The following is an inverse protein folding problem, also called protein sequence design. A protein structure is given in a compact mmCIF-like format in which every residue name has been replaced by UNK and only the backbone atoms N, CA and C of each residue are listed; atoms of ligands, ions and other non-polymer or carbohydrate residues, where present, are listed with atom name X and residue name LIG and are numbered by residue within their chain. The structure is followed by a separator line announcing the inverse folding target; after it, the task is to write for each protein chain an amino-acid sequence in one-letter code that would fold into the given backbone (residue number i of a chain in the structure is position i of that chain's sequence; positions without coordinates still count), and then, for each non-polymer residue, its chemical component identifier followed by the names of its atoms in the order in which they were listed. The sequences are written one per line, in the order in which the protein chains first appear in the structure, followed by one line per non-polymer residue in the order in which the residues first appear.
data_IF_427235098123
#
_entry.id   IF_427235098123
#
_cell.length_a   1.000
_cell.length_b   1.000
_cell.length_c   1.000
_cell.angle_alpha   90.00
_cell.angle_beta   90.00
_cell.angle_gamma   90.00
#
_symmetry.space_group_name_H-M   'P 1'
#
loop_
_entity.id
_entity.type
_entity.pdbx_description
1 polymer ?
#
# COMPACT_ATOMS: atom_id res chain seq x y z
N UNK A 1 18.25 17.39 -1.60
CA UNK A 1 16.48 17.32 -1.94
C UNK A 1 16.31 16.66 -2.79
N UNK A 2 15.37 15.05 -2.80
CA UNK A 2 15.08 14.05 -4.18
C UNK A 2 14.43 14.93 -4.76
N UNK A 3 14.26 15.34 -6.21
CA UNK A 3 13.90 15.63 -7.28
C UNK A 3 12.90 14.72 -8.04
N UNK A 4 12.01 14.66 -7.84
CA UNK A 4 9.93 13.98 -7.99
C UNK A 4 10.07 14.32 -9.22
N UNK A 5 9.27 13.04 -10.14
CA UNK A 5 8.26 12.98 -11.34
C UNK A 5 7.57 12.44 -11.04
N UNK A 6 6.18 13.01 -11.71
CA UNK A 6 4.80 12.69 -11.54
C UNK A 6 4.67 12.09 -12.76
N UNK A 7 4.16 10.56 -12.99
CA UNK A 7 3.76 9.92 -14.12
C UNK A 7 2.46 10.01 -14.13
N UNK A 8 1.41 11.10 -14.49
CA UNK A 8 0.33 10.66 -14.68
C UNK A 8 -0.50 11.65 -13.66
N UNK A 9 -2.23 12.37 -13.79
CA UNK A 9 -3.03 13.29 -13.36
C UNK A 9 -3.56 12.41 -12.76
N UNK A 10 -3.57 11.29 -12.61
CA UNK A 10 -4.46 10.64 -11.11
C UNK A 10 -4.60 11.25 -9.71
N UNK A 11 -6.02 10.73 -9.46
CA UNK A 11 -6.48 11.22 -8.42
C UNK A 11 -5.68 11.18 -7.39
N UNK A 12 -5.22 9.79 -6.87
CA UNK A 12 -4.57 9.79 -5.45
C UNK A 12 -3.06 10.58 -5.62
N UNK A 13 -2.77 10.85 -6.85
CA UNK A 13 -1.01 11.57 -7.02
C UNK A 13 -1.34 12.91 -6.82
N UNK A 14 -2.53 13.64 -7.38
CA UNK A 14 -3.37 14.70 -7.24
C UNK A 14 -3.26 15.16 -5.76
N UNK A 15 -4.35 14.41 -5.22
CA UNK A 15 -4.97 14.81 -3.78
C UNK A 15 -3.92 14.51 -2.75
N UNK A 16 -2.94 13.81 -2.82
CA UNK A 16 -2.71 13.37 -1.88
C UNK A 16 -0.92 12.98 -1.70
N UNK A 17 -0.09 12.35 -2.80
CA UNK A 17 1.17 12.13 -2.58
C UNK A 17 1.95 13.48 -3.39
N UNK A 18 1.36 14.03 -4.14
CA UNK A 18 1.42 15.54 -4.87
C UNK A 18 1.90 16.77 -3.91
N UNK A 19 0.76 16.26 -2.86
CA UNK A 19 0.98 17.94 -1.50
C UNK A 19 1.72 17.18 -0.55
N UNK A 20 1.70 16.07 -0.47
CA UNK A 20 2.92 15.23 0.28
C UNK A 20 4.51 15.44 -0.08
N UNK A 21 4.35 15.39 -1.21
CA UNK A 21 6.10 15.90 -1.76
C UNK A 21 6.35 17.31 -1.39
N UNK A 22 5.16 17.97 -1.94
CA UNK A 22 5.40 19.66 -1.83
C UNK A 22 6.07 19.94 -0.18
N UNK A 23 4.76 19.25 0.55
CA UNK A 23 5.14 19.77 2.43
C UNK A 23 6.19 18.44 2.86
N UNK A 24 6.92 17.72 2.29
CA UNK A 24 8.36 17.27 2.37
C UNK A 24 9.30 17.73 2.18
N UNK A 25 10.03 17.76 3.67
CA UNK A 25 11.27 18.49 3.93
C UNK A 25 12.81 18.46 2.89
N UNK A 26 12.55 17.14 2.43
CA UNK A 26 13.46 16.55 1.66
C UNK A 26 13.59 16.25 -0.05
N UNK A 27 12.44 16.93 -0.26
CA UNK A 27 11.72 16.84 -1.44
C UNK A 27 11.13 17.67 -2.85
N UNK A 28 11.48 17.57 -3.48
CA UNK A 28 11.07 18.70 -4.49
C UNK A 28 10.19 18.03 -5.63
N UNK A 29 9.01 18.56 -5.86
CA UNK A 29 8.24 18.57 -7.15
C UNK A 29 8.58 18.97 -8.22
N UNK A 30 9.96 18.30 -9.30
CA UNK A 30 9.96 18.83 -10.32
C UNK A 30 9.54 18.46 -11.36
N UNK A 31 8.77 17.98 -12.02
CA UNK A 31 8.06 17.87 -13.33
C UNK A 31 6.88 16.73 -13.14
N UNK A 32 5.87 17.08 -13.83
CA UNK A 32 4.35 16.09 -13.78
C UNK A 32 4.34 15.95 -15.68
N UNK A 33 4.50 14.36 -15.78
CA UNK A 33 4.16 14.06 -17.20
C UNK A 33 2.44 13.47 -17.30
N UNK A 34 1.96 13.54 -18.33
CA UNK A 34 0.74 12.95 -18.79
C UNK A 34 0.43 13.04 -20.38
N UNK A 35 0.02 11.75 -20.84
CA UNK A 35 -0.43 11.87 -22.51
C UNK A 35 -0.88 13.05 -22.85
N UNK A 36 -2.04 13.85 -21.60
CA UNK A 36 -2.63 15.25 -22.22
C UNK A 36 -1.68 16.14 -21.79
N UNK A 37 -0.47 16.78 -22.02
CA UNK A 37 -0.14 17.86 -21.70
C UNK A 37 -0.51 19.13 -21.43
N UNK A 38 -1.93 19.33 -21.67
CA UNK A 38 -2.63 20.29 -21.07
C UNK A 38 -2.74 20.22 -19.29
N UNK A 39 -3.19 18.77 -19.66
CA UNK A 39 -3.30 18.44 -18.45
C UNK A 39 -2.25 18.37 -17.11
N UNK A 40 -0.73 17.95 -17.87
CA UNK A 40 0.47 17.80 -17.24
C UNK A 40 0.62 19.28 -16.51
N UNK A 41 0.83 20.15 -17.46
CA UNK A 41 0.86 21.62 -17.35
C UNK A 41 -0.41 22.32 -16.38
N UNK A 42 -1.41 22.16 -16.22
CA UNK A 42 -2.13 22.38 -15.53
C UNK A 42 -1.88 21.80 -13.57
N UNK A 43 -1.49 20.94 -13.83
CA UNK A 43 -1.21 20.39 -12.63
C UNK A 43 0.30 20.48 -12.04
N UNK A 44 1.09 21.06 -12.99
CA UNK A 44 2.33 21.22 -12.71
C UNK A 44 2.50 22.77 -12.11
N UNK A 45 1.94 23.83 -12.56
CA UNK A 45 1.42 25.01 -12.28
C UNK A 45 0.59 24.86 -10.99
N UNK A 46 -0.56 24.29 -10.90
CA UNK A 46 -1.08 23.94 -9.41
C UNK A 46 -0.36 23.85 -8.34
N UNK A 47 0.78 23.00 -8.43
CA UNK A 47 1.71 22.70 -7.28
C UNK A 47 3.00 23.17 -7.70
N UNK A 48 3.49 24.12 -8.33
CA UNK A 48 4.48 24.63 -8.50
C UNK A 48 5.79 23.86 -9.05
N UNK A 49 5.44 22.85 -10.00
CA UNK A 49 6.46 22.47 -10.91
C UNK A 49 7.31 22.76 -11.71
N UNK A 50 8.11 23.01 -11.97
CA UNK A 50 8.89 23.67 -13.09
C UNK A 50 8.67 23.15 -14.20
N UNK A 51 8.61 21.96 -14.58
CA UNK A 51 8.48 21.11 -15.82
C UNK A 51 7.17 20.36 -16.09
N UNK A 52 6.68 20.11 -17.68
CA UNK A 52 5.57 19.20 -17.85
C UNK A 52 6.13 18.84 -18.93
N UNK A 53 5.69 17.46 -19.14
CA UNK A 53 5.69 16.75 -20.26
C UNK A 53 4.98 16.58 -20.96
N UNK A 54 5.06 15.84 -21.97
CA UNK A 54 3.81 14.98 -22.81
C UNK A 54 3.98 13.51 -23.09
N UNK A 55 4.70 13.34 -22.38
CA UNK A 55 5.03 11.45 -22.70
C UNK A 55 5.97 11.52 -21.29
N UNK A 56 5.42 9.92 -20.65
CA UNK A 56 6.23 9.47 -19.36
C UNK A 56 7.73 9.52 -20.13
N UNK A 57 8.15 8.78 -21.38
CA UNK A 57 9.42 8.64 -21.81
C UNK A 57 10.49 10.22 -21.25
N UNK A 58 9.96 11.06 -21.94
CA UNK A 58 10.52 12.62 -22.22
C UNK A 58 10.59 12.62 -21.06
N UNK A 59 10.10 12.68 -19.37
CA UNK A 59 10.33 13.13 -18.01
C UNK A 59 11.35 12.23 -18.02
N UNK A 60 11.44 10.60 -18.43
CA UNK A 60 12.40 9.57 -17.59
C UNK A 60 13.63 10.21 -18.43
N UNK A 61 14.00 10.73 -19.07
CA UNK A 61 14.65 11.10 -20.35
C UNK A 61 15.47 12.84 -19.96
N UNK A 62 14.93 13.16 -18.92
CA UNK A 62 15.41 14.37 -17.94
C UNK A 62 16.40 13.87 -17.15
N UNK A 63 17.76 15.05 -17.03
CA UNK A 63 18.65 14.74 -15.97
C UNK A 63 17.99 15.62 -14.45
N UNK A 64 16.89 16.63 -14.99
CA UNK A 64 16.23 17.14 -13.92
C UNK A 64 15.24 15.70 -12.53
N UNK A 65 15.35 15.14 -12.89
CA UNK A 65 14.41 14.07 -12.40
C UNK A 65 15.67 13.02 -11.21
N UNK A 66 15.33 12.98 -10.39
CA UNK A 66 16.28 11.89 -9.87
C UNK A 66 15.18 10.61 -9.04
N UNK A 67 13.82 11.18 -9.41
CA UNK A 67 13.10 9.78 -8.63
C UNK A 67 11.58 9.92 -9.43
N UNK A 68 10.81 8.98 -9.56
CA UNK A 68 9.40 8.82 -10.31
C UNK A 68 8.38 8.16 -8.91
N UNK A 69 7.28 9.39 -8.81
CA UNK A 69 5.98 8.54 -8.57
C UNK A 69 5.05 8.12 -9.84
N UNK A 70 4.50 6.49 -9.58
CA UNK A 70 4.04 6.12 -10.84
C UNK A 70 2.04 6.00 -10.47
N UNK A 71 1.50 6.52 -9.84
CA UNK A 71 -0.12 6.45 -9.72
C UNK A 71 -0.70 5.94 -11.31
N UNK A 72 -0.42 5.26 -12.04
CA UNK A 72 -1.12 4.62 -13.20
C UNK A 72 -1.88 3.47 -12.84
N UNK A 73 -2.58 2.62 -13.40
CA UNK A 73 -3.19 1.60 -13.50
C UNK A 73 -2.56 0.46 -13.02
N UNK A 74 -3.06 -0.64 -12.06
CA UNK A 74 -1.86 -1.60 -11.59
C UNK A 74 -1.33 -2.32 -12.98
N UNK A 75 -2.28 -2.55 -14.02
CA UNK A 75 -1.73 -3.10 -15.58
C UNK A 75 -0.41 -2.34 -15.66
N UNK A 76 0.11 -1.18 -15.32
CA UNK A 76 0.68 -0.27 -15.73
C UNK A 76 2.36 -0.51 -15.14
N UNK A 77 1.98 -0.72 -14.35
CA UNK A 77 2.89 -0.44 -12.70
C UNK A 77 3.99 -0.98 -13.23
N UNK A 78 4.23 -2.18 -13.36
CA UNK A 78 5.90 -2.99 -13.83
C UNK A 78 6.00 -3.00 -15.10
N UNK A 79 5.55 -2.56 -16.08
CA UNK A 79 6.35 -1.97 -17.35
C UNK A 79 7.01 -0.16 -17.33
N UNK A 80 6.21 0.42 -16.86
CA UNK A 80 6.74 1.88 -16.03
C UNK A 80 7.55 1.55 -15.17
N UNK A 81 7.53 0.78 -14.04
CA UNK A 81 8.75 0.18 -13.05
C UNK A 81 10.12 0.12 -13.55
N UNK A 82 10.23 -0.76 -14.63
CA UNK A 82 11.02 -1.23 -15.26
C UNK A 82 12.00 0.18 -15.97
N UNK A 83 11.00 0.68 -16.55
CA UNK A 83 11.69 1.72 -17.68
C UNK A 83 12.25 2.85 -17.08
N UNK A 84 11.59 3.10 -15.40
CA UNK A 84 11.86 4.28 -14.76
C UNK A 84 13.34 3.96 -14.16
N UNK A 85 13.10 2.63 -13.47
CA UNK A 85 14.59 2.03 -13.28
C UNK A 85 15.94 2.13 -14.31
N UNK A 86 15.41 1.58 -15.86
CA UNK A 86 16.48 1.44 -16.59
C UNK A 86 17.24 2.72 -16.99
N UNK A 87 16.07 4.00 -17.47
CA UNK A 87 16.42 5.23 -16.96
C UNK A 87 17.48 5.94 -16.21
N UNK A 88 17.61 5.01 -15.10
CA UNK A 88 18.23 5.30 -13.42
C UNK A 88 17.22 5.90 -12.71
N UNK A 89 16.56 6.01 -12.79
CA UNK A 89 15.75 6.61 -11.74
C UNK A 89 15.30 5.82 -10.53
N UNK A 90 15.08 6.27 -9.40
CA UNK A 90 14.49 5.60 -8.17
C UNK A 90 13.13 5.69 -8.38
N UNK A 91 12.50 5.09 -8.37
CA UNK A 91 10.77 4.48 -8.35
C UNK A 91 9.72 4.58 -6.83
N UNK A 92 9.00 5.45 -6.65
CA UNK A 92 7.83 5.01 -6.00
C UNK A 92 6.61 4.68 -6.88
N UNK A 93 6.33 3.57 -6.62
CA UNK A 93 4.88 2.84 -7.16
C UNK A 93 3.83 2.53 -6.26
N UNK A 94 2.82 3.10 -7.08
CA UNK A 94 1.31 2.24 -6.21
C UNK A 94 0.77 1.39 -6.05
N UNK A 95 0.50 0.87 -5.08
CA UNK A 95 -0.11 -0.64 -4.78
C UNK A 95 -1.33 -0.93 -6.02
N UNK A 96 -1.39 -2.26 -5.72
CA UNK A 96 -0.25 -3.03 -5.95
C UNK A 96 0.86 -3.09 -7.15
N UNK A 97 2.21 -3.25 -6.66
CA UNK A 97 2.65 -3.24 -7.66
C UNK A 97 2.72 -4.12 -9.07
N UNK A 98 1.94 -5.31 -8.55
CA UNK A 98 2.15 -6.11 -10.01
C UNK A 98 0.49 -6.76 -9.29
N UNK A 99 0.02 -7.61 -10.86
CA UNK A 99 -1.31 -8.50 -10.87
C UNK A 99 -0.73 -9.33 -9.79
N UNK A 100 0.68 -10.16 -10.18
CA UNK A 100 1.09 -11.33 -9.59
C UNK A 100 2.31 -11.43 -8.89
N UNK A 101 2.48 -12.05 -8.12
CA UNK A 101 3.81 -11.90 -7.51
C UNK A 101 4.76 -12.54 -8.56
N UNK A 102 4.67 -13.24 -9.66
CA UNK A 102 5.91 -13.74 -10.21
C UNK A 102 6.37 -12.35 -11.55
N UNK A 103 5.39 -11.93 -11.82
CA UNK A 103 5.55 -10.26 -12.58
C UNK A 103 6.13 -9.39 -11.55
N UNK A 104 6.85 -9.17 -10.49
CA UNK A 104 7.79 -8.75 -10.23
C UNK A 104 9.00 -9.11 -9.99
N UNK A 105 9.79 -10.06 -10.24
CA UNK A 105 11.09 -10.41 -10.31
C UNK A 105 12.05 -9.33 -11.74
N UNK A 106 11.54 -9.52 -12.81
CA UNK A 106 11.73 -8.64 -13.55
C UNK A 106 12.09 -6.88 -13.36
N UNK A 107 11.73 -6.22 -12.43
CA UNK A 107 11.46 -5.07 -11.77
C UNK A 107 12.50 -5.13 -10.70
N UNK A 108 12.84 -6.72 -9.45
CA UNK A 108 13.84 -6.69 -9.41
C UNK A 108 15.14 -6.20 -10.00
N UNK A 109 14.89 -6.84 -10.91
CA UNK A 109 15.97 -7.01 -11.68
C UNK A 109 16.74 -5.96 -12.32
N UNK A 110 15.31 -5.26 -12.98
CA UNK A 110 16.11 -3.49 -13.09
C UNK A 110 16.41 -2.71 -12.29
N UNK A 111 15.72 -3.07 -11.11
CA UNK A 111 16.58 -2.22 -9.68
C UNK A 111 17.95 -2.62 -9.67
N UNK A 112 18.45 -4.08 -9.72
CA UNK A 112 19.86 -3.88 -8.98
C UNK A 112 20.62 -3.92 -10.05
N UNK A 113 20.53 -4.36 -11.48
CA UNK A 113 21.24 -3.63 -12.78
C UNK A 113 21.45 -2.57 -12.85
N UNK A 114 20.63 -1.80 -12.17
CA UNK A 114 20.32 -0.14 -12.48
C UNK A 114 21.01 0.58 -10.69
N UNK A 115 20.94 0.13 -10.08
CA UNK A 115 21.67 0.36 -8.50
C UNK A 115 20.68 1.37 -8.18
N UNK A 116 19.28 1.40 -8.22
CA UNK A 116 18.50 2.43 -8.02
C UNK A 116 17.40 1.80 -6.84
N UNK A 117 16.71 3.08 -6.08
CA UNK A 117 15.95 2.21 -4.95
C UNK A 117 14.75 2.08 -6.61
N UNK A 118 14.00 1.14 -5.56
CA UNK A 118 12.43 0.57 -5.95
C UNK A 118 11.15 0.18 -4.62
N UNK A 119 10.61 1.03 -4.60
CA UNK A 119 9.59 0.72 -3.33
C UNK A 119 8.14 1.25 -3.90
N UNK A 120 7.27 0.17 -3.26
CA UNK A 120 5.96 -0.42 -3.00
C UNK A 120 5.11 1.33 -2.40
N UNK A 121 4.49 1.65 -2.58
CA UNK A 121 3.76 2.96 -2.04
C UNK A 121 2.49 2.03 -0.61
N UNK A 122 3.27 1.69 0.22
CA UNK A 122 1.97 1.42 1.29
C UNK A 122 2.53 2.24 2.69
N UNK A 123 1.78 3.44 2.31
CA UNK A 123 2.01 4.71 3.42
C UNK A 123 1.75 4.11 4.68
N UNK A 124 1.52 3.08 4.90
CA UNK A 124 0.66 2.93 6.52
C UNK A 124 1.52 2.35 7.06
N UNK A 125 2.62 1.58 6.29
CA UNK A 125 3.85 0.97 7.30
C UNK A 125 5.11 2.15 7.93
N UNK A 126 4.62 3.24 7.14
CA UNK A 126 5.40 4.57 8.07
C UNK A 126 4.82 5.45 9.00
N UNK A 127 3.76 5.20 9.29
CA UNK A 127 2.62 5.59 10.47
C UNK A 127 3.17 5.40 11.63
N UNK A 128 3.05 6.53 12.68
CA UNK A 128 3.53 6.07 13.94
C UNK A 128 2.84 5.00 14.66
N UNK A 129 1.36 4.96 14.54
CA UNK A 129 0.34 4.04 14.69
C UNK A 129 0.68 2.37 14.39
N UNK A 130 1.63 2.34 13.40
CA UNK A 130 1.51 0.72 12.89
C UNK A 130 2.97 0.30 13.83
N UNK A 131 3.98 1.57 14.00
CA UNK A 131 5.05 1.22 14.84
C UNK A 131 4.69 0.89 16.03
N UNK A 132 3.68 1.61 16.36
CA UNK A 132 3.40 1.23 18.20
C UNK A 132 2.95 -0.27 18.75
N UNK A 133 1.98 -0.37 17.36
CA UNK A 133 1.12 -2.10 17.29
C UNK A 133 2.69 -2.83 17.02
N UNK A 134 3.40 -2.64 16.43
CA UNK A 134 4.67 -3.67 16.17
C UNK A 134 5.17 -3.74 17.74
N UNK A 135 5.78 -2.23 18.49
CA UNK A 135 6.37 -2.18 19.85
C UNK A 135 5.83 -3.15 20.48
N UNK A 136 4.52 -2.78 20.47
CA UNK A 136 3.31 -3.33 21.76
C UNK A 136 3.42 -5.23 21.72
N UNK A 137 3.08 -5.46 20.58
CA UNK A 137 3.57 -6.59 20.51
C UNK A 137 5.07 -7.37 20.41
N UNK A 138 6.10 -6.49 20.07
CA UNK A 138 7.26 -7.14 19.99
C UNK A 138 7.70 -6.81 22.02
N UNK A 139 7.23 -6.26 22.51
CA UNK A 139 7.39 -5.74 23.99
C UNK A 139 6.05 -6.96 24.89
N UNK A 140 5.34 -7.85 24.05
CA UNK A 140 4.79 -9.04 24.85
C UNK A 140 3.58 -8.45 25.67
N UNK A 141 3.35 -6.70 25.17
CA UNK A 141 1.91 -6.13 25.91
C UNK A 141 0.60 -7.13 26.15
N UNK A 142 0.14 -8.08 25.20
CA UNK A 142 -0.96 -8.55 24.98
C UNK A 142 -0.37 -10.38 25.11
N UNK A 143 0.47 -10.61 25.81
CA UNK A 143 0.87 -12.24 25.89
C UNK A 143 1.38 -12.99 24.72
N UNK A 144 0.74 -13.84 24.27
CA UNK A 144 1.09 -14.97 23.05
C UNK A 144 0.02 -14.35 22.36
N UNK A 145 0.28 -13.66 20.81
CA UNK A 145 -0.60 -13.39 19.96
C UNK A 145 -1.27 -14.53 19.52
N UNK A 146 -2.88 -14.98 19.65
CA UNK A 146 -4.14 -16.01 19.01
C UNK A 146 -3.91 -15.95 17.81
N UNK A 147 -4.45 -14.63 17.88
CA UNK A 147 -5.90 -13.82 16.11
C UNK A 147 -5.65 -12.24 16.03
N UNK A 148 -5.43 -12.03 14.90
CA UNK A 148 -5.96 -11.35 14.27
C UNK A 148 -6.97 -11.18 13.42
N UNK A 149 -7.86 -9.79 13.24
CA UNK A 149 -9.01 -9.34 13.12
C UNK A 149 -8.60 -8.27 12.42
N UNK A 150 -9.54 -8.48 10.99
CA UNK A 150 -9.40 -6.96 10.10
C UNK A 150 -10.68 -6.90 9.24
N UNK A 151 -10.89 -5.43 8.53
CA UNK A 151 -12.23 -5.25 7.61
C UNK A 151 -11.14 -3.90 7.03
N UNK A 152 -11.59 -3.79 5.53
CA UNK A 152 -11.52 -2.68 5.14
C UNK A 152 -12.92 -2.77 4.09
N UNK A 153 -13.68 -1.67 4.15
CA UNK A 153 -14.95 -1.56 2.80
C UNK A 153 -15.40 -0.80 2.51
N UNK A 154 -16.20 -0.04 1.71
CA UNK A 154 -16.30 0.70 1.13
C UNK A 154 -17.56 0.51 -0.01
N UNK A 155 -18.17 1.94 0.03
CA UNK A 155 -19.22 1.25 -1.60
C UNK A 155 -18.91 2.25 -2.65
N UNK A 156 -18.55 1.51 -4.18
CA UNK A 156 -18.11 2.02 -4.97
C UNK A 156 -19.09 0.70 -6.53
N UNK A 157 -20.12 1.85 -7.33
CA UNK A 157 -20.41 1.00 -8.54
C UNK A 157 -20.46 1.77 -9.51
N UNK A 158 -19.37 2.85 -10.21
CA UNK A 158 -18.95 3.69 -11.04
C UNK A 158 -17.99 2.46 -11.73
N UNK A 159 -18.97 2.49 -13.11
CA UNK A 159 -18.52 1.65 -14.36
C UNK A 159 -17.10 2.04 -14.93
N UNK A 160 -16.65 3.28 -14.59
CA UNK A 160 -15.50 4.11 -15.25
C UNK A 160 -14.66 4.34 -14.59
N UNK A 161 -14.70 3.92 -12.93
CA UNK A 161 -13.39 3.75 -12.40
C UNK A 161 -13.00 2.30 -12.56
N UNK A 162 -11.47 2.80 -12.28
CA UNK A 162 -10.45 1.63 -12.70
C UNK A 162 -10.48 0.07 -12.08
N UNK A 163 -10.71 1.04 -10.77
CA UNK A 163 -11.60 -0.49 -9.58
C UNK A 163 -12.48 -1.57 -9.78
N UNK A 164 -13.12 -1.02 -11.08
CA UNK A 164 -14.61 -2.09 -11.39
C UNK A 164 -13.96 -2.60 -13.31
N UNK A 165 -13.03 -2.55 -13.18
CA UNK A 165 -12.16 -2.45 -14.55
C UNK A 165 -11.21 -3.98 -14.58
N UNK A 166 -11.51 -5.06 -14.91
CA UNK A 166 -10.53 -6.19 -14.51
C UNK A 166 -9.17 -5.79 -15.58
N UNK A 167 -9.15 -5.65 -16.95
CA UNK A 167 -8.02 -5.07 -17.55
C UNK A 167 -6.67 -4.07 -16.99
N UNK A 168 -7.54 -3.17 -16.14
CA UNK A 168 -6.47 -2.42 -15.22
C UNK A 168 -5.92 -3.07 -13.64
N UNK A 169 -6.83 -4.09 -13.62
CA UNK A 169 -5.98 -4.63 -12.43
C UNK A 169 -7.13 -4.39 -11.07
N UNK A 170 -8.52 -4.11 -11.86
CA UNK A 170 -9.48 -3.34 -10.69
C UNK A 170 -9.79 -5.02 -9.62
N UNK A 171 -10.39 -4.76 -8.83
CA UNK A 171 -10.45 -5.80 -7.72
C UNK A 171 -10.66 -4.94 -6.23
N UNK A 172 -11.52 -5.86 -5.07
CA UNK A 172 -11.76 -5.80 -4.19
C UNK A 172 -9.78 -6.06 -3.62
N UNK A 173 -9.78 -7.45 -3.79
CA UNK A 173 -8.40 -7.35 -3.42
C UNK A 173 -7.37 -6.55 -3.44
N UNK A 174 -6.91 -6.71 -4.67
CA UNK A 174 -5.99 -5.50 -4.88
C UNK A 174 -6.01 -4.04 -4.63
N UNK A 175 -7.44 -3.35 -4.24
CA UNK A 175 -7.37 -2.08 -4.20
C UNK A 175 -7.24 -2.42 -2.32
N UNK A 176 -8.29 -3.32 -1.46
CA UNK A 176 -7.98 -2.98 0.06
C UNK A 176 -7.77 -3.77 0.72
N UNK A 177 -8.02 -5.68 -0.08
CA UNK A 177 -7.27 -6.74 0.63
C UNK A 177 -5.89 -6.61 1.34
N UNK A 178 -4.70 -6.11 0.00
CA UNK A 178 -3.92 -5.90 0.40
C UNK A 178 -3.45 -5.15 1.97
N UNK A 179 -4.12 -4.39 2.59
CA UNK A 179 -4.01 -3.47 3.62
C UNK A 179 -3.92 -4.58 5.15
N UNK A 180 -5.04 -5.64 5.07
CA UNK A 180 -5.09 -6.25 6.57
C UNK A 180 -4.14 -7.12 6.37
N UNK A 181 -3.25 -7.43 4.92
CA UNK A 181 -2.16 -8.28 4.82
C UNK A 181 -0.60 -7.82 5.06
N UNK A 182 -0.86 -6.43 4.48
CA UNK A 182 1.03 -5.91 4.38
C UNK A 182 0.78 -5.60 6.23
N UNK A 183 -0.25 -4.93 6.60
CA UNK A 183 -0.09 -4.70 8.31
C UNK A 183 0.13 -5.87 9.16
N UNK A 184 -0.65 -6.80 8.97
CA UNK A 184 -0.40 -8.21 9.67
C UNK A 184 1.08 -8.71 9.48
N UNK A 185 1.79 -8.63 8.35
CA UNK A 185 2.73 -8.81 7.84
C UNK A 185 3.97 -7.94 8.95
N UNK A 186 3.86 -6.85 8.77
CA UNK A 186 4.77 -5.62 9.43
C UNK A 186 4.49 -5.44 10.67
N UNK A 187 3.32 -5.52 11.48
CA UNK A 187 3.43 -5.53 12.74
C UNK A 187 4.16 -6.76 13.51
N UNK A 188 3.84 -7.86 12.51
CA UNK A 188 4.12 -9.48 13.58
C UNK A 188 5.37 -9.93 12.85
N UNK A 189 6.02 -9.06 11.97
CA UNK A 189 7.40 -9.66 11.17
C UNK A 189 6.87 -11.06 11.27
N UNK A 190 5.88 -11.83 10.58
CA UNK A 190 5.91 -13.43 9.99
C UNK A 190 4.97 -13.31 8.70
N UNK A 191 5.25 -14.33 8.12
CA UNK A 191 4.61 -14.83 6.70
C UNK A 191 3.06 -15.62 6.90
N UNK A 192 2.79 -15.75 6.54
CA UNK A 192 1.12 -16.64 6.10
C UNK A 192 1.69 -18.16 5.96
N UNK A 193 1.22 -19.47 6.03
CA UNK A 193 1.50 -20.35 5.34
C UNK A 193 0.66 -21.07 4.54
N UNK A 194 -0.39 -20.74 5.13
CA UNK A 194 -1.75 -21.15 4.15
C UNK A 194 -2.91 -20.36 4.15
N UNK A 195 -3.86 -20.48 3.58
CA UNK A 195 -5.24 -19.85 3.52
C UNK A 195 -6.12 -20.26 3.02
N UNK A 196 -7.22 -19.49 3.48
CA UNK A 196 -8.56 -20.38 3.32
C UNK A 196 -9.23 -18.83 2.45
N UNK A 197 -10.32 -19.10 1.65
CA UNK A 197 -11.34 -17.58 0.98
C UNK A 197 -12.23 -17.83 0.43
N UNK A 198 -13.21 -17.27 0.82
CA UNK A 198 -14.06 -16.89 -0.10
C UNK A 198 -14.21 -16.03 -0.76
N UNK A 199 -14.16 -15.57 -2.14
CA UNK A 199 -14.12 -14.43 -2.99
C UNK A 199 -15.86 -14.75 -3.70
N UNK A 200 -15.98 -12.80 -3.77
CA UNK A 200 -17.42 -13.01 -4.77
C UNK A 200 -16.88 -12.02 -5.64
N UNK A 201 -17.29 -12.16 -7.09
CA UNK A 201 -17.43 -11.11 -8.24
C UNK A 201 -18.67 -10.63 -8.44
N UNK A 202 -18.61 -9.35 -9.11
CA UNK A 202 -19.51 -8.51 -9.78
C UNK A 202 -19.66 -9.19 -10.86
N UNK A 203 -21.33 -9.63 -11.04
CA UNK A 203 -21.49 -10.00 -12.18
C UNK A 203 -21.39 -9.18 -13.82
N UNK A 204 -21.35 -8.07 -13.25
CA UNK A 204 -20.97 -6.41 -14.48
C UNK A 204 -19.80 -6.42 -14.73
N UNK A 205 -19.32 -6.38 -13.64
CA UNK A 205 -17.82 -6.21 -13.86
C UNK A 205 -16.58 -6.93 -14.34
N UNK A 206 -17.13 -8.17 -13.29
CA UNK A 206 -16.23 -9.14 -13.60
C UNK A 206 -15.04 -8.81 -12.49
N UNK A 207 -15.41 -8.20 -11.38
CA UNK A 207 -14.10 -8.11 -10.57
C UNK A 207 -14.47 -8.17 -9.30
N UNK A 208 -13.45 -8.34 -8.47
CA UNK A 208 -13.96 -9.16 -6.88
C UNK A 208 -14.60 -8.21 -6.12
N UNK A 209 -15.55 -8.26 -5.66
CA UNK A 209 -16.50 -7.20 -4.91
C UNK A 209 -16.14 -7.63 -3.27
N UNK A 210 -15.85 -8.53 -2.66
CA UNK A 210 -16.06 -8.91 -1.79
C UNK A 210 -14.86 -10.46 -1.38
N UNK A 211 -14.26 -10.46 -0.45
CA UNK A 211 -13.47 -11.59 -0.29
C UNK A 211 -13.60 -11.44 1.39
N UNK A 212 -14.08 -12.90 1.68
CA UNK A 212 -13.50 -13.54 3.21
C UNK A 212 -12.36 -14.20 3.43
N UNK A 213 -11.56 -13.89 4.12
CA UNK A 213 -10.12 -14.71 4.38
C UNK A 213 -10.27 -15.20 5.74
N UNK A 214 -9.41 -16.58 5.86
CA UNK A 214 -8.95 -16.91 6.83
C UNK A 214 -7.39 -17.36 6.78
N UNK A 215 -6.13 -16.85 7.29
CA UNK A 215 -4.81 -16.92 7.06
C UNK A 215 -3.98 -17.93 8.52
N UNK A 216 -3.55 -19.20 8.23
CA UNK A 216 -2.50 -19.43 9.38
C UNK A 216 -1.06 -18.85 9.48
N UNK A 217 -0.79 -18.36 10.40
CA UNK A 217 0.53 -17.61 10.58
C UNK A 217 1.13 -18.55 11.56
N UNK A 218 2.50 -18.19 11.95
CA UNK A 218 3.22 -19.66 12.67
C UNK A 218 2.86 -18.43 14.20
N UNK A 219 2.34 -19.55 15.10
CA UNK A 219 1.06 -19.08 16.22
C UNK A 219 0.27 -18.59 16.22
N UNK A 220 -0.41 -18.33 15.36
CA UNK A 220 -1.35 -17.10 14.99
C UNK A 220 -2.20 -17.35 14.01
N UNK A 221 -3.75 -17.14 13.94
CA UNK A 221 -4.80 -16.55 12.70
C UNK A 221 -4.94 -15.43 12.22
N UNK A 222 -4.99 -15.36 11.20
CA UNK A 222 -6.01 -13.71 10.92
C UNK A 222 -6.91 -14.02 9.91
N UNK A 223 -7.99 -13.53 10.34
CA UNK A 223 -9.22 -13.36 9.29
C UNK A 223 -9.57 -11.85 9.36
N UNK A 224 -9.83 -12.02 8.55
CA UNK A 224 -10.20 -10.37 7.34
C UNK A 224 -11.57 -10.42 6.42
N UNK A 225 -12.41 -9.42 6.30
CA UNK A 225 -12.96 -9.23 4.54
C UNK A 225 -13.14 -7.76 4.48
N UNK A 226 -13.10 -8.28 3.06
CA UNK A 226 -13.03 -6.86 2.21
C UNK A 226 -14.20 -6.91 0.99
N UNK A 227 -14.66 -5.56 1.20
CA UNK A 227 -15.64 -5.25 0.20
C UNK A 227 -15.78 -3.92 -0.82
N UNK A 228 -15.65 -3.96 -2.08
CA UNK A 228 -15.93 -2.65 -2.36
C UNK A 228 -17.18 -2.02 -3.25
N UNK A 229 -18.28 -2.84 -2.24
CA UNK A 229 -19.78 -2.62 -2.28
C UNK A 229 -20.36 -3.20 -1.13
N UNK A 230 -19.85 -2.78 -0.03
CA UNK A 230 -20.66 -2.89 1.34
C UNK A 230 -20.39 -1.21 2.17
N UNK A 231 -21.15 -1.18 3.10
CA UNK A 231 -21.18 0.42 3.64
C UNK A 231 -20.02 0.37 4.42
N UNK A 232 -19.24 1.80 4.63
CA UNK A 232 -17.52 1.76 4.86
C UNK A 232 -17.18 1.29 6.37
N UNK A 233 -16.18 0.59 6.68
CA UNK A 233 -15.74 0.24 8.01
C UNK A 233 -13.88 -0.07 7.50
N UNK A 234 -13.40 0.18 8.68
CA UNK A 234 -12.16 -0.02 8.96
C UNK A 234 -11.89 -0.49 10.31
N UNK A 235 -11.08 -1.73 10.47
CA UNK A 235 -10.58 -2.07 11.74
C UNK A 235 -9.99 -2.89 11.93
N UNK A 236 -8.57 -3.14 13.00
CA UNK A 236 -7.16 -3.98 12.95
C UNK A 236 -7.84 -4.40 14.24
N UNK A 237 -7.39 -5.28 14.99
CA UNK A 237 -7.66 -5.92 16.06
C UNK A 237 -6.43 -7.27 16.04
N UNK A 238 -5.65 -7.35 17.54
CA UNK A 238 -4.76 -7.97 17.94
C UNK A 238 -5.15 -8.72 18.92
N UNK A 239 -5.47 -9.62 19.41
CA UNK A 239 -5.66 -10.68 20.42
C UNK A 239 -5.12 -11.65 20.60
N UNK A 240 -4.26 -11.51 21.71
CA UNK A 240 -3.40 -12.38 22.73
C UNK A 240 -3.96 -12.69 23.58
N UNK A 241 -3.22 -13.66 24.65
CA UNK A 241 -3.69 -14.65 25.59
C UNK A 241 -3.74 -13.56 27.25
N UNK A 242 -2.80 -12.23 27.13
CA UNK A 242 -2.87 -11.09 28.54
C UNK A 242 -3.82 -9.65 28.06
N UNK A 243 -4.26 -9.59 26.78
CA UNK A 243 -4.67 -8.14 26.26
C UNK A 243 -5.24 -8.25 24.95
N UNK A 244 -5.67 -7.22 24.26
CA UNK A 244 -6.18 -6.97 22.88
C UNK A 244 -5.70 -5.78 22.47
N UNK A 245 -5.12 -5.92 21.79
CA UNK A 245 -4.44 -3.85 20.40
C UNK A 245 -5.96 -4.24 19.72
N UNK A 246 -6.30 -2.44 20.05
CA UNK A 246 -7.07 -2.03 18.84
C UNK A 246 -6.57 -1.24 17.79
N UNK A 247 -6.41 -0.88 16.93
CA UNK A 247 -6.27 0.09 15.89
C UNK A 247 -7.69 0.64 15.23
N UNK A 248 -8.13 2.05 15.61
CA UNK A 248 -9.34 2.13 15.22
C UNK A 248 -9.33 3.09 13.96
N UNK A 249 -8.18 3.42 13.72
CA UNK A 249 -8.19 3.95 12.01
C UNK A 249 -6.97 3.68 11.63
N UNK A 250 -7.36 2.01 10.72
CA UNK A 250 -5.65 1.57 10.35
C UNK A 250 -5.19 1.80 9.20
N UNK A 251 -6.18 1.98 8.29
CA UNK A 251 -5.47 2.08 6.59
C UNK A 251 -5.66 4.13 6.73
N UNK A 252 -6.68 4.80 6.60
CA UNK A 252 -7.09 5.85 6.09
C UNK A 252 -7.52 6.87 7.11
N UNK A 253 -6.69 7.07 8.14
CA UNK A 253 -6.29 7.76 9.51
C UNK A 253 -7.24 9.28 9.34
N UNK A 254 -5.92 10.22 8.27
CA UNK A 254 -6.86 11.58 8.22
C UNK A 254 -8.39 11.57 7.71
N UNK A 255 -9.11 10.60 7.12
CA UNK A 255 -10.32 10.72 6.55
C UNK A 255 -11.19 9.73 6.98
N UNK A 256 -10.84 9.04 8.20
CA UNK A 256 -11.82 7.80 8.80
C UNK A 256 -11.47 8.04 10.04
N UNK A 257 -11.38 8.56 10.80
CA UNK A 257 -10.82 9.37 12.10
C UNK A 257 -9.51 9.44 12.80
N UNK A 258 -9.68 10.01 14.53
CA UNK A 258 -8.16 9.57 14.62
C UNK A 258 -7.49 8.04 14.96
N UNK A 259 -6.19 8.84 14.88
CA UNK A 259 -5.50 7.56 14.86
C UNK A 259 -4.80 7.07 16.45
N UNK A 260 -5.77 6.54 16.38
CA UNK A 260 -5.62 5.81 17.90
C UNK A 260 -5.41 4.30 17.75
N UNK A 261 -4.15 3.70 19.13
CA UNK A 261 -3.96 2.13 19.33
C UNK A 261 -4.84 2.20 20.89
N UNK A 262 -5.28 1.57 21.08
CA UNK A 262 -6.44 0.94 22.20
C UNK A 262 -5.86 -0.35 23.08
N UNK A 263 -5.24 -0.71 24.09
CA UNK A 263 -4.30 -1.78 24.62
C UNK A 263 -5.20 -1.97 26.04
N UNK A 264 -6.25 -2.93 25.67
CA UNK A 264 -6.68 -3.48 26.66
C UNK A 264 -6.22 -4.80 27.31
N UNK A 265 -6.10 -4.81 28.81
CA UNK A 265 -5.56 -6.09 29.59
C UNK A 265 -6.71 -7.12 29.76
N UNK A 266 -6.43 -8.16 29.47
CA UNK A 266 -7.27 -9.28 29.83
C UNK A 266 -8.75 -9.72 29.69
N UNK A 267 -9.21 -8.45 31.07
CA UNK A 267 -10.56 -8.81 31.51
C UNK A 267 -11.36 -6.90 31.30
N UNK A 268 -10.44 -6.35 30.34
CA UNK A 268 -11.00 -4.74 29.77
C UNK A 268 -11.20 -3.88 31.09
N UNK A 269 -10.54 -4.63 32.36
CA UNK A 269 -10.85 -3.18 33.67
C UNK A 269 -9.54 -2.41 33.30
N UNK A 270 -8.83 -2.54 32.31
CA UNK A 270 -8.12 -1.21 32.07
C UNK A 270 -7.81 -1.07 30.75
N UNK A 271 -7.53 -0.03 30.16
CA UNK A 271 -7.51 0.41 28.67
C UNK A 271 -6.57 1.64 28.65
N UNK A 272 -5.91 1.41 27.79
CA UNK A 272 -4.36 2.52 27.41
C UNK A 272 -5.18 3.00 25.92
N UNK A 273 -4.64 4.19 25.87
CA UNK A 273 -5.14 4.85 24.61
C UNK A 273 -3.81 5.48 24.16
N UNK A 274 -3.42 5.48 22.81
CA UNK A 274 -2.28 6.04 22.31
C UNK A 274 -2.54 6.79 21.44
N UNK A 275 -2.74 8.31 21.37
CA UNK A 275 -3.68 8.48 20.00
C UNK A 275 -1.90 9.45 19.41
N UNK A 276 -2.40 9.53 18.30
CA UNK A 276 -1.39 10.36 17.20
C UNK A 276 -2.03 11.29 16.21
N UNK A 277 -1.54 12.27 16.66
CA UNK A 277 -2.03 13.58 16.17
C UNK A 277 -1.21 14.12 14.76
N UNK A 278 -1.81 14.30 13.25
CA UNK A 278 -0.86 14.48 12.29
C UNK A 278 0.03 13.02 12.08
N UNK A 279 -0.54 11.95 11.54
CA UNK A 279 -0.25 11.31 11.13
C UNK A 279 0.85 11.33 10.05
N UNK A 280 0.20 12.21 8.85
CA UNK A 280 0.78 12.59 7.77
C UNK A 280 1.62 11.38 6.87
N UNK A 281 0.84 10.37 6.89
CA UNK A 281 1.26 9.31 6.37
C UNK A 281 1.87 9.45 5.05
N UNK A 282 1.39 10.07 3.58
CA UNK A 282 2.25 10.24 2.63
C UNK A 282 3.20 11.20 3.06
N UNK A 283 3.44 12.11 3.60
CA UNK A 283 4.72 12.90 4.03
C UNK A 283 5.76 11.85 4.69
N UNK A 284 5.47 11.11 5.39
CA UNK A 284 6.67 10.24 6.08
C UNK A 284 6.70 9.26 4.43
N UNK A 285 5.87 9.25 4.15
CA UNK A 285 6.35 7.85 3.22
C UNK A 285 7.14 8.86 2.12
N UNK A 286 7.13 9.49 1.69
CA UNK A 286 7.76 10.41 0.77
C UNK A 286 9.43 10.76 1.23
N UNK A 287 8.85 11.22 2.33
CA UNK A 287 10.85 11.59 3.06
C UNK A 287 11.16 10.22 3.62
N UNK A 288 10.67 9.42 4.08
CA UNK A 288 11.33 7.85 3.66
C UNK A 288 12.16 7.60 3.11
N UNK A 289 11.21 7.61 1.96
CA UNK A 289 11.83 7.07 0.37
C UNK A 289 12.76 8.09 -0.13
N UNK A 290 12.92 9.13 0.11
CA UNK A 290 13.97 10.18 -0.16
C UNK A 290 15.30 10.33 0.48
N UNK A 291 14.94 9.91 1.69
CA UNK A 291 16.55 9.05 2.76
C UNK A 291 17.08 7.86 2.13
N UNK A 292 16.23 7.11 1.84
CA UNK A 292 16.87 5.74 1.31
C UNK A 292 17.43 5.90 0.41
N UNK A 293 16.74 6.59 -1.08
CA UNK A 293 17.11 7.03 -2.20
C UNK A 293 18.73 7.86 -2.37
N UNK A 294 18.90 8.55 -1.17
CA UNK A 294 19.77 9.27 -1.29
C UNK A 294 21.01 8.74 -0.07
N UNK A 295 20.82 7.78 0.07
CA UNK A 295 21.66 6.41 0.43
C UNK A 295 21.73 6.68 2.10
N UNK A 296 20.91 7.04 2.69
CA UNK A 296 20.86 7.12 4.19
C UNK A 296 20.17 5.66 5.01
N UNK A 297 20.58 5.32 5.72
CA UNK A 297 19.88 4.21 6.48
C UNK A 297 18.48 4.39 6.94
N UNK A 298 18.05 3.73 5.98
CA UNK A 298 16.32 3.98 6.33
C UNK A 298 15.36 2.92 6.07
N UNK A 299 14.84 2.76 6.89
CA UNK A 299 13.56 1.36 6.36
C UNK A 299 12.76 2.08 5.61
N UNK A 300 12.44 1.38 4.25
CA UNK A 300 11.21 1.50 3.64
C UNK A 300 10.30 -0.01 3.26
N UNK A 301 9.48 0.20 2.43
CA UNK A 301 8.72 -0.97 1.48
C UNK A 301 9.55 -1.74 0.64
N UNK A 302 10.62 -2.46 0.87
CA UNK A 302 11.04 -3.40 -0.17
C UNK A 302 10.29 -4.07 -1.37
N UNK A 303 10.69 -4.43 -2.36
CA UNK A 303 10.24 -5.02 -3.38
C UNK A 303 9.85 -6.43 -3.47
N UNK A 304 11.01 -6.60 -2.42
CA UNK A 304 10.77 -8.01 -1.52
C UNK A 304 9.83 -8.24 -0.79
N UNK A 305 9.34 -7.42 -0.11
CA UNK A 305 7.89 -7.01 0.38
C UNK A 305 6.80 -7.51 -0.42
N UNK A 306 6.64 -6.74 -1.49
CA UNK A 306 6.29 -6.19 -2.20
C UNK A 306 5.63 -8.21 -2.88
N UNK A 307 6.82 -9.03 -3.32
CA UNK A 307 6.87 -9.95 -3.55
C UNK A 307 6.09 -10.98 -2.48
N UNK A 308 6.09 -10.58 -1.38
CA UNK A 308 5.79 -12.02 -0.37
C UNK A 308 4.08 -11.26 0.06
N UNK A 309 3.42 -9.64 -0.37
CA UNK A 309 2.44 -9.12 0.30
C UNK A 309 1.57 -9.85 -1.39
N UNK A 310 2.48 -9.66 -2.56
CA UNK A 310 1.37 -10.73 -3.57
C UNK A 310 1.32 -11.70 -3.73
N UNK A 311 2.27 -12.59 -3.31
CA UNK A 311 1.96 -14.36 -3.23
C UNK A 311 0.99 -14.40 -1.95
N UNK A 312 1.06 -13.50 -1.07
CA UNK A 312 -0.51 -14.35 -0.47
C UNK A 312 -1.87 -13.26 -0.78
N UNK A 313 -1.65 -12.15 -1.52
CA UNK A 313 -2.73 -11.75 -2.46
C UNK A 313 -3.61 -13.25 -3.87
N UNK A 314 -2.10 -13.59 -4.12
CA UNK A 314 -2.66 -14.56 -5.09
C UNK A 314 -2.96 -15.96 -4.51
N UNK A 315 -2.46 -16.64 -3.36
CA UNK A 315 -2.74 -17.21 -2.93
C UNK A 315 -4.45 -17.54 -2.00
N UNK A 316 -4.96 -16.09 -1.96
CA UNK A 316 -6.18 -15.84 -1.72
C UNK A 316 -7.00 -16.18 -2.65
N UNK A 317 -6.33 -15.78 -3.92
CA UNK A 317 -7.29 -15.84 -4.77
C UNK A 317 -7.49 -17.20 -5.83
N UNK A 318 -6.57 -18.31 -5.27
CA UNK A 318 -6.32 -19.62 -5.69
C UNK A 318 -7.51 -20.40 -4.63
N UNK A 319 -7.37 -20.55 -3.21
CA UNK A 319 -8.33 -20.35 -2.20
C UNK A 319 -9.81 -20.03 -2.64
N UNK A 320 -9.91 -19.07 -3.05
CA UNK A 320 -11.46 -18.34 -3.25
C UNK A 320 -11.97 -19.39 -4.40
N UNK A 321 -11.25 -19.77 -5.53
CA UNK A 321 -11.53 -20.85 -6.36
C UNK A 321 -11.40 -22.37 -6.17
N UNK A 322 -10.91 -22.89 -4.76
CA UNK A 322 -10.66 -23.76 -4.00
C UNK A 322 -12.05 -23.97 -3.45
N UNK A 323 -12.77 -25.33 -3.26
CA UNK A 323 -13.95 -25.69 -2.73
C UNK A 323 -13.53 -26.02 -0.99
N UNK A 324 -13.21 -24.44 -0.29
CA UNK A 324 -13.34 -24.08 0.52
C UNK A 324 -11.56 -25.08 1.38
N UNK A 325 -10.97 -25.53 0.86
CA UNK A 325 -10.02 -26.32 1.29
C UNK A 325 -8.77 -25.05 1.53
N UNK A 326 -7.34 -25.62 2.46
CA UNK A 326 -6.79 -24.93 2.31
C UNK A 326 -5.76 -24.59 1.23
N UNK A 327 -5.13 -23.46 0.81
CA UNK A 327 -3.43 -23.39 -0.30
C UNK A 327 -2.71 -22.40 0.68
N UNK A 328 -1.33 -23.13 -0.04
CA UNK A 328 -0.46 -22.92 0.30
C UNK A 328 -0.11 -21.58 0.06
N UNK A 329 0.47 -20.63 0.71
CA UNK A 329 0.78 -19.17 0.31
C UNK A 329 2.20 -19.17 -0.63
#
# INVERSE_FOLDING_TARGET
MLRFGIMSTAKIGRELVVPAIVDAENCILAAVASRDIGRARAMAERFGAPQAFGSYEEMLASDEIDAVYIPLPTSQHVEWAIKAADAGKHVLVEKPLALKADDIAPVIAARDRNNVLVSEAYMVTYTPVWRKVRSLLAEGAIGDLVHVQGAFTYFLRDETNMRNIPELGGGGLPDIGVYPTVTTRFATGKEPERVQATVRYDENFGTDIYASVRAEFPGFELSFYVSTQLASRQFMAFHGTDGLIEVVSPFNADRWGEETVLLSNRNHSETQAFRFQDSRQYVREVEAFARAAMGAEQEVFTVEDSVRNQRFIDAVYRAGNADGGWTTV
#
